data_IF_625981287078
#
_entry.id   IF_625981287078
#
_cell.length_a   1.000
_cell.length_b   1.000
_cell.length_c   1.000
_cell.angle_alpha   90.00
_cell.angle_beta   90.00
_cell.angle_gamma   90.00
#
_symmetry.space_group_name_H-M   'P 1'
#
loop_
_entity.id
_entity.type
_entity.pdbx_description
1 polymer ?
#
# COMPACT_ATOMS: atom_id res chain seq x y z
N UNK A 1 -1.58 3.09 -19.24
CA UNK A 1 -2.94 3.45 -19.21
C UNK A 1 -3.06 3.76 -17.57
N UNK A 2 -4.16 5.02 -18.30
CA UNK A 2 -5.40 5.20 -16.61
C UNK A 2 -6.00 4.31 -17.24
N UNK A 3 -7.05 3.41 -15.91
CA UNK A 3 -8.22 2.37 -15.92
C UNK A 3 -9.02 3.51 -15.21
N UNK A 4 -9.97 3.99 -16.08
CA UNK A 4 -11.53 4.25 -15.65
C UNK A 4 -12.61 3.69 -15.52
N UNK A 5 -13.05 3.39 -14.43
CA UNK A 5 -14.20 2.85 -14.40
C UNK A 5 -15.12 2.97 -13.06
N UNK A 6 -16.71 2.48 -12.75
CA UNK A 6 -17.47 2.79 -12.14
C UNK A 6 -16.73 2.08 -10.82
N UNK A 7 -16.36 0.61 -10.75
CA UNK A 7 -15.79 -0.44 -10.06
C UNK A 7 -14.77 -0.79 -9.99
N UNK A 8 -14.22 -1.49 -9.75
CA UNK A 8 -13.07 -2.44 -10.27
C UNK A 8 -13.37 -3.94 -9.13
N UNK A 9 -13.94 -4.72 -9.44
CA UNK A 9 -13.58 -6.41 -8.85
C UNK A 9 -12.68 -6.83 -9.01
N UNK A 10 -12.11 -7.59 -7.89
CA UNK A 10 -10.82 -8.26 -7.79
C UNK A 10 -10.62 -8.93 -9.06
N UNK A 11 -11.81 -9.56 -9.56
CA UNK A 11 -11.75 -10.78 -10.69
C UNK A 11 -11.24 -10.12 -12.00
N UNK A 12 -11.34 -8.69 -12.49
CA UNK A 12 -11.42 -7.93 -13.21
C UNK A 12 -9.70 -7.51 -13.32
N UNK A 13 -9.40 -7.04 -12.02
CA UNK A 13 -8.21 -6.67 -11.34
C UNK A 13 -6.91 -7.61 -12.23
N UNK A 14 -7.21 -8.86 -11.89
CA UNK A 14 -6.22 -9.71 -11.93
C UNK A 14 -6.08 -10.37 -13.75
N UNK A 15 -6.68 -10.02 -14.46
CA UNK A 15 -6.52 -9.68 -15.89
C UNK A 15 -5.80 -8.65 -16.51
N UNK A 16 -5.81 -7.68 -15.70
CA UNK A 16 -4.51 -6.47 -16.12
C UNK A 16 -3.30 -6.63 -16.36
N UNK A 17 -2.98 -6.28 -17.19
CA UNK A 17 -1.44 -6.10 -17.43
C UNK A 17 -0.71 -4.91 -16.91
N UNK A 18 -0.45 -5.43 -15.25
CA UNK A 18 0.25 -4.70 -14.50
C UNK A 18 1.26 -3.83 -14.58
N UNK A 19 1.96 -3.94 -15.61
CA UNK A 19 3.45 -3.32 -16.10
C UNK A 19 2.55 -2.32 -17.15
N UNK A 20 1.23 -2.21 -17.29
CA UNK A 20 0.92 -1.08 -18.71
C UNK A 20 0.07 0.02 -17.73
N UNK A 21 -0.36 -0.43 -16.89
CA UNK A 21 -1.30 0.21 -15.71
C UNK A 21 -0.49 1.26 -15.33
N UNK A 22 -1.21 2.63 -15.46
CA UNK A 22 0.13 3.98 -14.95
C UNK A 22 -1.15 4.43 -13.43
N UNK A 23 -2.18 4.39 -13.49
CA UNK A 23 -3.15 4.65 -12.66
C UNK A 23 -5.24 4.00 -12.56
N UNK A 24 -5.34 4.18 -11.69
CA UNK A 24 -7.15 4.05 -11.31
C UNK A 24 -7.77 5.20 -11.03
N UNK A 25 -8.55 4.99 -11.83
CA UNK A 25 -9.87 6.19 -11.75
C UNK A 25 -10.86 5.97 -11.74
N UNK A 26 -11.80 5.72 -10.05
CA UNK A 26 -13.48 4.92 -9.85
C UNK A 26 -14.34 5.77 -9.31
N UNK A 27 -15.19 5.87 -10.21
CA UNK A 27 -16.52 6.58 -9.35
C UNK A 27 -16.83 6.23 -8.27
N UNK A 28 -17.11 4.37 -7.93
CA UNK A 28 -17.57 4.16 -6.61
C UNK A 28 -15.66 3.77 -5.68
N UNK A 29 -16.28 3.19 -4.85
CA UNK A 29 -15.05 2.79 -3.72
C UNK A 29 -14.80 3.76 -2.95
N UNK A 30 -13.40 3.24 -1.94
CA UNK A 30 -12.99 4.18 -0.94
C UNK A 30 -11.72 3.57 -0.42
N UNK A 31 -10.87 4.27 0.41
CA UNK A 31 -9.64 4.68 0.51
C UNK A 31 -9.41 2.36 0.74
N UNK A 32 -10.11 1.89 1.28
CA UNK A 32 -10.04 0.49 1.61
C UNK A 32 -10.84 -0.04 0.52
N UNK A 33 -11.24 0.26 -0.25
CA UNK A 33 -11.06 -0.91 -1.51
C UNK A 33 -10.13 -1.68 -2.78
N UNK A 34 -10.61 -2.42 -3.00
CA UNK A 34 -9.69 -3.25 -3.38
C UNK A 34 -8.99 -2.50 -4.47
N UNK A 35 -9.49 -1.56 -4.82
CA UNK A 35 -8.82 -0.93 -6.29
C UNK A 35 -7.47 0.58 -5.48
N UNK A 36 -8.12 0.84 -4.36
CA UNK A 36 -7.21 1.33 -3.01
C UNK A 36 -5.90 1.08 -2.80
N UNK A 37 -5.96 -0.92 -2.72
CA UNK A 37 -5.04 -1.45 -1.92
C UNK A 37 -4.34 -1.72 -3.19
N UNK A 38 -4.55 -2.04 -4.24
CA UNK A 38 -4.41 -2.87 -5.86
C UNK A 38 -3.51 -1.83 -6.21
N UNK A 39 -3.77 0.05 -5.71
CA UNK A 39 -2.53 1.19 -6.66
C UNK A 39 -2.06 1.13 -5.52
N UNK A 40 -1.78 1.10 -3.76
CA UNK A 40 -0.75 1.08 -2.99
C UNK A 40 0.14 -0.31 -3.52
N UNK A 41 -0.43 -1.22 -3.26
CA UNK A 41 0.69 -2.37 -4.04
C UNK A 41 1.60 -2.29 -5.08
N UNK A 42 0.91 -1.60 -6.26
CA UNK A 42 1.74 -1.26 -7.37
C UNK A 42 2.73 0.33 -7.34
N UNK A 43 2.46 0.76 -5.89
CA UNK A 43 2.78 2.53 -5.91
C UNK A 43 2.77 3.39 -7.08
N UNK A 44 1.05 2.94 -7.47
CA UNK A 44 0.89 3.86 -8.25
C UNK A 44 -0.62 4.98 -8.02
N UNK A 45 -0.72 6.35 -8.69
CA UNK A 45 -1.46 7.03 -8.03
C UNK A 45 -3.08 6.55 -9.04
N UNK A 46 -4.03 6.79 -7.42
CA UNK A 46 -5.56 6.15 -7.62
C UNK A 46 -6.63 7.03 -7.27
N UNK A 47 -7.40 7.25 -7.82
CA UNK A 47 -8.94 8.17 -7.46
C UNK A 47 -9.39 7.31 -7.20
N UNK A 48 -10.80 7.27 -6.00
CA UNK A 48 -11.50 6.95 -5.90
C UNK A 48 -12.97 7.44 -5.32
N UNK A 49 -13.87 6.96 -5.33
CA UNK A 49 -15.28 7.87 -4.59
C UNK A 49 -15.66 9.36 -5.39
N UNK A 50 -14.72 8.98 -7.07
CA UNK A 50 -14.82 10.36 -7.91
C UNK A 50 -16.11 10.91 -8.47
N UNK A 51 -16.69 11.93 -8.87
CA UNK A 51 -17.56 12.65 -9.69
C UNK A 51 -17.36 12.40 -11.38
N UNK A 52 -16.74 11.68 -11.73
CA UNK A 52 -15.91 11.56 -13.32
C UNK A 52 -17.61 10.68 -13.98
N UNK A 53 -17.59 11.30 -15.24
CA UNK A 53 -19.11 10.94 -16.32
C UNK A 53 -18.11 9.96 -17.08
N UNK A 54 -18.44 8.50 -17.04
CA UNK A 54 -17.98 7.73 -17.40
C UNK A 54 -18.96 7.52 -19.01
N UNK A 55 -17.92 8.04 -20.25
CA UNK A 55 -18.39 8.22 -21.38
C UNK A 55 -17.24 7.46 -22.33
N UNK A 56 -17.83 6.99 -22.90
CA UNK A 56 -17.55 6.01 -24.29
C UNK A 56 -15.91 7.12 -24.88
N UNK A 57 -16.36 7.91 -25.29
CA UNK A 57 -15.46 9.29 -25.65
C UNK A 57 -14.34 9.21 -24.64
N UNK A 58 -13.95 9.05 -23.85
CA UNK A 58 -13.05 9.10 -22.87
C UNK A 58 -11.73 8.11 -23.47
N UNK A 59 -12.53 6.85 -24.08
CA UNK A 59 -11.19 6.18 -24.24
C UNK A 59 -10.41 6.67 -25.53
N UNK A 60 -9.03 5.79 -24.87
CA UNK A 60 -7.48 6.92 -26.00
C UNK A 60 -7.19 8.10 -25.39
N UNK A 61 -8.02 8.94 -25.25
CA UNK A 61 -7.87 9.81 -24.81
C UNK A 61 -6.25 10.29 -23.93
N UNK A 62 -5.88 11.41 -24.26
CA UNK A 62 -4.91 11.63 -23.17
C UNK A 62 -5.54 12.27 -21.56
N UNK A 63 -4.79 11.75 -20.35
CA UNK A 63 -5.64 11.89 -19.15
C UNK A 63 -4.16 11.96 -18.50
N UNK A 64 -4.39 12.46 -16.69
CA UNK A 64 -3.61 13.19 -16.19
C UNK A 64 -4.38 12.51 -14.89
N UNK A 65 -3.64 11.69 -13.83
CA UNK A 65 -4.27 11.50 -12.38
C UNK A 65 -3.30 12.23 -11.68
N UNK A 66 -3.32 13.53 -10.92
CA UNK A 66 -2.77 13.60 -9.72
C UNK A 66 -3.40 13.35 -8.57
N UNK A 67 -2.49 12.20 -7.64
CA UNK A 67 -2.86 11.39 -6.73
C UNK A 67 -2.62 12.18 -5.59
N UNK A 68 -1.72 13.42 -5.66
CA UNK A 68 -1.71 14.17 -4.40
C UNK A 68 -3.05 14.88 -4.18
N UNK A 69 -3.14 15.74 -5.25
CA UNK A 69 -4.05 16.72 -5.42
C UNK A 69 -5.78 16.47 -5.80
N UNK A 70 -5.77 14.83 -5.39
CA UNK A 70 -6.89 14.50 -6.17
C UNK A 70 -7.80 14.90 -7.27
N UNK A 71 -6.62 15.24 -8.62
CA UNK A 71 -7.33 15.77 -9.34
C UNK A 71 -7.38 14.83 -10.88
N UNK A 72 -8.27 14.77 -11.97
CA UNK A 72 -8.34 13.83 -12.82
C UNK A 72 -8.27 14.89 -14.27
N UNK A 73 -7.80 14.69 -15.27
CA UNK A 73 -7.65 15.83 -16.39
C UNK A 73 -7.39 14.90 -17.47
N UNK A 74 -8.78 15.17 -18.13
CA UNK A 74 -9.14 14.62 -19.52
C UNK A 74 -8.75 15.66 -20.83
N UNK A 75 -7.83 15.14 -21.69
CA UNK A 75 -7.35 16.37 -22.65
C UNK A 75 -6.90 17.66 -21.93
N UNK A 76 -6.05 17.61 -21.34
CA UNK A 76 -5.10 18.57 -20.19
C UNK A 76 -4.32 19.88 -21.68
N UNK A 77 -5.25 21.02 -21.62
CA UNK A 77 -4.04 22.02 -22.27
C UNK A 77 -2.54 22.14 -22.30
N UNK A 78 -1.88 22.37 -23.26
CA UNK A 78 -0.68 22.68 -23.01
C UNK A 78 0.56 23.29 -21.71
N UNK A 79 -0.39 23.90 -21.28
CA UNK A 79 0.34 24.69 -20.03
C UNK A 79 0.35 23.67 -18.66
N UNK A 80 -1.10 23.19 -18.71
CA UNK A 80 -1.34 21.97 -17.50
C UNK A 80 -0.38 20.77 -17.22
N UNK A 81 -0.40 20.28 -18.91
CA UNK A 81 0.63 19.23 -19.34
C UNK A 81 2.45 19.29 -18.95
N UNK A 82 2.36 20.42 -19.16
CA UNK A 82 3.75 21.11 -19.40
C UNK A 82 4.18 20.97 -17.57
N UNK A 83 3.64 21.61 -17.04
CA UNK A 83 3.11 21.38 -15.15
C UNK A 83 3.33 19.96 -14.92
N UNK A 84 2.55 19.41 -15.36
CA UNK A 84 2.21 18.19 -14.60
C UNK A 84 3.60 17.06 -14.84
N UNK A 85 4.32 17.57 -16.59
CA UNK A 85 5.06 16.95 -16.22
C UNK A 85 6.52 17.63 -15.46
N UNK A 86 6.22 18.82 -15.02
CA UNK A 86 7.55 18.71 -14.42
C UNK A 86 7.66 18.44 -12.85
N UNK A 87 6.05 18.37 -12.37
CA UNK A 87 5.87 18.07 -11.11
C UNK A 87 6.41 16.17 -10.85
N UNK A 88 5.54 15.79 -12.53
CA UNK A 88 6.62 14.23 -11.94
C UNK A 88 7.75 13.68 -12.20
N UNK A 89 8.36 14.75 -12.67
CA UNK A 89 9.98 15.12 -13.02
C UNK A 89 10.80 15.06 -11.95
N UNK A 90 9.95 16.09 -11.05
CA UNK A 90 10.57 16.48 -9.91
C UNK A 90 10.05 15.26 -8.79
N UNK A 91 9.04 14.84 -8.66
CA UNK A 91 8.77 13.53 -7.98
C UNK A 91 9.81 12.22 -8.11
N UNK A 92 9.77 12.11 -9.21
CA UNK A 92 10.78 10.65 -9.61
C UNK A 92 12.44 11.32 -9.16
N UNK A 93 12.65 12.70 -9.47
CA UNK A 93 14.21 12.69 -9.15
C UNK A 93 14.21 12.76 -7.45
N UNK A 94 13.20 13.29 -6.77
CA UNK A 94 12.68 12.88 -5.15
C UNK A 94 12.97 11.44 -4.90
N UNK A 95 12.07 10.72 -5.63
CA UNK A 95 12.58 9.27 -5.48
C UNK A 95 13.53 8.68 -5.72
N UNK A 96 14.51 8.76 -6.61
CA UNK A 96 15.81 8.42 -6.97
C UNK A 96 16.69 9.24 -5.97
N UNK A 97 16.64 10.09 -5.52
CA UNK A 97 17.55 10.63 -4.26
C UNK A 97 17.40 9.69 -3.50
N UNK A 98 15.72 9.61 -2.92
CA UNK A 98 15.84 8.73 -1.43
C UNK A 98 16.42 7.71 -1.46
N UNK A 99 16.32 6.62 -2.75
CA UNK A 99 17.15 5.71 -2.80
C UNK A 99 18.95 5.68 -2.71
N UNK A 100 19.58 6.48 -3.08
CA UNK A 100 21.04 7.19 -2.66
C UNK A 100 20.96 7.42 -1.49
N UNK A 101 19.87 7.13 -0.24
CA UNK A 101 20.19 6.87 1.19
C UNK A 101 20.34 5.76 1.44
N UNK A 102 19.73 4.31 0.79
CA UNK A 102 20.56 3.13 1.41
C UNK A 102 21.78 2.65 1.40
N UNK A 103 21.86 2.22 2.28
CA UNK A 103 23.07 1.91 3.53
C UNK A 103 23.48 2.64 4.08
N UNK A 104 23.16 3.98 4.03
CA UNK A 104 23.52 4.96 5.41
C UNK A 104 23.12 4.90 6.32
N UNK A 105 23.52 5.24 7.26
CA UNK A 105 23.48 5.52 8.29
C UNK A 105 22.35 6.40 8.64
N UNK A 106 21.41 6.13 9.19
CA UNK A 106 20.12 7.20 9.82
C UNK A 106 20.72 8.03 10.84
N UNK A 107 21.34 9.32 10.76
CA UNK A 107 21.87 9.90 11.78
C UNK A 107 20.85 11.59 11.87
N UNK A 108 20.72 12.18 13.21
CA UNK A 108 20.40 13.22 13.06
C UNK A 108 21.27 14.39 12.68
N UNK A 109 20.59 15.46 12.41
CA UNK A 109 21.90 17.01 12.47
C UNK A 109 22.35 17.18 13.54
N UNK A 110 22.34 16.95 15.12
CA UNK A 110 23.42 16.30 15.89
C UNK A 110 24.00 15.31 16.19
N UNK A 111 24.16 14.71 15.13
CA UNK A 111 25.05 13.47 15.10
C UNK A 111 24.55 12.07 15.77
N UNK A 112 23.64 12.26 15.91
CA UNK A 112 22.66 10.91 17.06
C UNK A 112 22.14 9.63 16.06
N UNK A 113 22.76 8.89 15.66
CA UNK A 113 22.40 7.34 15.30
C UNK A 113 20.91 7.10 15.61
N UNK A 114 19.80 6.55 14.58
CA UNK A 114 18.53 6.43 14.86
C UNK A 114 18.23 5.09 13.67
N UNK A 115 17.38 4.09 14.93
CA UNK A 115 17.44 3.04 13.78
C UNK A 115 15.89 3.12 13.35
N UNK A 116 15.96 2.85 12.00
CA UNK A 116 14.56 2.77 11.41
C UNK A 116 14.55 1.24 11.40
N UNK A 117 12.58 1.22 11.79
CA UNK A 117 12.61 -0.43 11.53
C UNK A 117 11.39 -0.31 10.53
N UNK A 118 10.88 -1.38 9.77
CA UNK A 118 9.59 -1.18 9.04
C UNK A 118 8.39 -1.80 9.96
N UNK A 119 7.78 -1.66 9.67
CA UNK A 119 5.96 -2.06 10.66
C UNK A 119 5.39 -3.17 9.16
N UNK A 120 5.04 -3.91 9.71
CA UNK A 120 4.47 -5.09 8.48
C UNK A 120 3.35 -5.75 9.10
N UNK A 121 2.76 -6.06 8.08
CA UNK A 121 1.09 -6.78 8.35
C UNK A 121 1.43 -8.20 7.60
N UNK A 122 2.15 -8.79 6.90
CA UNK A 122 2.45 -9.95 6.41
C UNK A 122 3.31 -10.40 6.06
N UNK A 123 4.21 -11.51 5.42
CA UNK A 123 5.14 -11.88 4.77
C UNK A 123 5.30 -11.36 3.35
N UNK A 124 4.37 -10.76 2.73
CA UNK A 124 4.58 -10.33 1.25
C UNK A 124 5.45 -8.88 1.28
N UNK A 125 5.01 -8.05 2.81
CA UNK A 125 5.63 -6.81 2.97
C UNK A 125 7.43 -6.85 2.72
N UNK A 126 8.01 -8.24 3.19
CA UNK A 126 9.61 -8.32 3.06
C UNK A 126 10.07 -8.08 2.54
N UNK A 127 9.63 -8.45 0.85
CA UNK A 127 10.35 -7.74 -0.47
C UNK A 127 10.67 -6.45 0.06
N UNK A 128 9.70 -5.33 0.42
CA UNK A 128 9.64 -4.11 0.15
C UNK A 128 10.39 -3.80 1.33
N UNK A 129 10.60 -4.17 2.76
CA UNK A 129 11.23 -4.21 3.44
C UNK A 129 12.81 -3.95 3.21
N UNK A 130 13.20 -5.49 2.24
CA UNK A 130 14.68 -5.52 2.38
C UNK A 130 15.00 -4.76 1.10
N UNK A 131 14.19 -4.17 0.06
CA UNK A 131 14.21 -3.24 -1.09
C UNK A 131 14.41 -1.85 -0.30
N UNK A 132 14.04 -1.43 0.48
CA UNK A 132 14.05 0.06 1.03
C UNK A 132 15.41 -0.30 2.50
N UNK A 133 15.77 -1.42 2.50
CA UNK A 133 17.09 -1.30 3.35
C UNK A 133 16.91 -1.00 4.87
N UNK A 134 15.63 -1.44 5.52
CA UNK A 134 15.03 -1.30 6.88
C UNK A 134 16.55 -1.77 7.66
N UNK A 135 15.86 -1.33 9.13
CA UNK A 135 16.96 -1.97 10.05
C UNK A 135 16.36 -3.00 10.87
N UNK A 136 15.20 -3.47 10.16
CA UNK A 136 14.38 -4.19 10.68
C UNK A 136 13.08 -4.56 10.77
N UNK A 137 12.32 -5.25 11.58
CA UNK A 137 11.12 -5.19 11.36
C UNK A 137 10.43 -4.70 13.24
N UNK A 138 10.56 -3.90 13.36
CA UNK A 138 9.55 -3.08 14.35
C UNK A 138 8.52 -3.56 14.95
N UNK A 139 7.56 -3.86 14.12
CA UNK A 139 6.42 -4.56 14.55
C UNK A 139 5.80 -4.96 13.31
N UNK A 140 5.36 -6.66 13.72
CA UNK A 140 5.00 -7.65 12.79
C UNK A 140 3.25 -7.70 13.63
N UNK A 141 2.88 -6.92 12.93
CA UNK A 141 0.95 -7.00 13.12
C UNK A 141 0.73 -8.35 12.72
N UNK A 142 1.14 -9.19 14.02
CA UNK A 142 0.23 -10.92 13.86
C UNK A 142 -1.15 -10.67 13.71
N UNK A 143 -2.09 -10.34 13.89
CA UNK A 143 -3.78 -10.67 13.24
C UNK A 143 -4.11 -10.36 12.26
N UNK A 144 -3.33 -9.75 11.21
CA UNK A 144 -3.42 -10.38 9.70
C UNK A 144 -3.40 -11.54 9.31
N UNK A 145 -2.49 -12.34 10.50
CA UNK A 145 -2.50 -13.74 9.91
C UNK A 145 -3.85 -14.13 10.16
N UNK A 146 -5.16 -13.71 11.25
CA UNK A 146 -6.24 -14.44 11.58
C UNK A 146 -7.11 -13.74 10.44
N UNK A 147 -7.35 -12.25 10.14
CA UNK A 147 -8.01 -11.57 9.49
C UNK A 147 -7.78 -12.30 7.92
N UNK A 148 -7.17 -12.33 7.53
CA UNK A 148 -6.98 -13.35 6.08
C UNK A 148 -7.07 -14.88 6.49
N UNK A 149 -8.22 -15.46 7.09
CA UNK A 149 -8.27 -16.61 7.54
C UNK A 149 -10.06 -16.73 7.70
N UNK A 150 -11.17 -18.04 7.35
CA UNK A 150 -12.18 -18.10 7.95
C UNK A 150 -12.48 -19.15 9.19
N UNK A 151 -11.05 -19.00 9.70
CA UNK A 151 -10.68 -19.78 11.29
C UNK A 151 -9.46 -19.68 11.68
N UNK A 152 -9.08 -20.02 13.21
CA UNK A 152 -8.05 -19.85 13.82
C UNK A 152 -7.20 -20.51 12.97
N UNK A 153 -5.68 -19.56 12.54
CA UNK A 153 -4.37 -20.10 12.45
C UNK A 153 -4.00 -21.53 13.30
N UNK A 154 -3.47 -22.18 12.68
CA UNK A 154 -2.46 -23.44 13.52
C UNK A 154 -1.08 -22.74 13.91
N UNK A 155 -0.69 -23.53 14.89
CA UNK A 155 0.21 -23.78 15.74
C UNK A 155 1.68 -23.11 14.24
N UNK A 156 1.38 -24.62 13.67
CA UNK A 156 2.29 -24.77 12.21
C UNK A 156 2.29 -23.34 11.53
N UNK A 157 0.88 -23.19 11.18
CA UNK A 157 0.54 -21.94 10.27
C UNK A 157 1.78 -20.89 10.37
N UNK A 158 1.34 -20.38 11.75
CA UNK A 158 2.08 -19.22 12.18
C UNK A 158 3.43 -19.16 12.65
N UNK A 159 3.94 -20.93 13.14
CA UNK A 159 5.66 -21.16 12.92
C UNK A 159 6.21 -20.64 11.96
N UNK A 160 5.26 -21.06 10.49
CA UNK A 160 6.36 -21.13 9.39
C UNK A 160 5.69 -19.25 9.13
N UNK A 161 5.28 -18.89 9.28
CA UNK A 161 5.03 -17.43 9.20
C UNK A 161 5.93 -16.54 9.93
N UNK A 162 6.29 -16.94 11.29
CA UNK A 162 7.32 -16.49 11.68
C UNK A 162 8.66 -16.74 11.55
N UNK A 163 9.09 -17.94 11.55
CA UNK A 163 10.68 -18.36 10.79
C UNK A 163 10.90 -17.87 9.23
N UNK A 164 9.90 -17.93 8.98
CA UNK A 164 10.26 -17.08 7.40
C UNK A 164 10.45 -15.57 7.17
N UNK A 165 9.70 -14.52 8.49
CA UNK A 165 10.54 -13.64 8.29
C UNK A 165 11.75 -13.34 9.05
N UNK A 166 11.65 -14.59 10.30
CA UNK A 166 13.35 -14.14 10.93
C UNK A 166 14.34 -14.47 10.46
N UNK A 167 13.61 -15.79 9.59
CA UNK A 167 15.04 -16.32 8.47
C UNK A 167 15.34 -14.91 7.13
N UNK A 168 14.19 -14.55 6.83
CA UNK A 168 14.49 -13.37 5.34
C UNK A 168 15.55 -12.32 5.75
N UNK A 169 14.95 -11.87 7.36
CA UNK A 169 15.47 -10.40 8.34
C UNK A 169 16.91 -11.05 8.45
N UNK A 170 17.49 -12.53 8.59
CA UNK A 170 19.07 -12.26 8.80
C UNK A 170 19.83 -12.11 9.93
N UNK A 171 19.31 -12.22 10.72
CA UNK A 171 19.89 -11.67 12.06
C UNK A 171 19.78 -10.25 12.68
N UNK A 172 18.87 -9.12 11.44
CA UNK A 172 18.15 -7.98 11.71
C UNK A 172 17.36 -8.47 12.95
N UNK A 173 16.88 -6.96 13.34
CA UNK A 173 15.72 -7.36 14.60
C UNK A 173 14.53 -7.50 14.03
N UNK A 174 13.64 -8.49 14.61
CA UNK A 174 12.30 -8.42 15.16
C UNK A 174 11.30 -8.65 15.75
N UNK A 175 10.55 -8.11 16.05
CA UNK A 175 9.55 -7.35 16.68
C UNK A 175 7.94 -8.08 16.38
N UNK A 176 7.68 -9.12 16.96
CA UNK A 176 6.44 -9.80 16.90
C UNK A 176 5.19 -9.30 17.81
N UNK A 177 4.10 -8.57 17.68
CA UNK A 177 3.00 -8.39 18.74
C UNK A 177 2.18 -9.75 18.50
N UNK A 178 2.11 -10.11 19.49
CA UNK A 178 0.87 -11.12 20.10
C UNK A 178 -0.77 -10.70 19.46
N UNK A 179 -1.48 -11.64 19.47
CA UNK A 179 -2.29 -11.30 19.24
C UNK A 179 -3.04 -10.19 19.36
N UNK A 180 -3.39 -8.97 18.66
CA UNK A 180 -4.38 -7.65 19.15
C UNK A 180 -5.84 -7.33 18.22
N UNK A 181 -6.15 -8.92 18.64
CA UNK A 181 -8.17 -8.56 17.99
C UNK A 181 -8.78 -8.02 18.87
N UNK A 182 -10.19 -7.13 18.32
CA UNK A 182 -10.50 -6.83 19.00
C UNK A 182 -11.09 -5.28 18.41
N UNK A 183 -11.73 -4.25 19.27
CA UNK A 183 -11.64 -2.77 18.61
C UNK A 183 -12.66 -2.59 17.49
N UNK A 184 -11.50 -2.30 16.76
CA UNK A 184 -12.01 -2.03 15.09
C UNK A 184 -11.41 -3.15 14.14
N UNK A 185 -11.06 -4.43 14.78
CA UNK A 185 -10.70 -5.51 14.09
C UNK A 185 -11.58 -6.86 14.56
N UNK A 186 -12.29 -6.83 13.86
CA UNK A 186 -13.07 -8.21 14.05
C UNK A 186 -13.16 -9.40 13.16
N UNK A 187 -12.86 -10.49 14.06
CA UNK A 187 -13.42 -12.06 13.06
C UNK A 187 -14.93 -12.86 13.51
N UNK A 188 -15.49 -12.90 12.11
CA UNK A 188 -16.37 -13.22 12.87
C UNK A 188 -16.65 -14.65 13.33
N UNK A 189 -15.92 -15.23 13.62
CA UNK A 189 -15.34 -17.22 14.01
C UNK A 189 -14.51 -16.72 15.49
N UNK A 190 -14.25 -15.37 16.15
CA UNK A 190 -13.72 -15.14 17.34
C UNK A 190 -15.16 -15.36 18.10
N UNK A 191 -16.37 -15.31 17.60
CA UNK A 191 -17.65 -14.72 18.66
C UNK A 191 -17.59 -13.89 19.47
N UNK A 192 -16.94 -12.83 19.38
CA UNK A 192 -16.90 -11.86 20.24
C UNK A 192 -18.14 -10.39 20.24
N UNK A 193 -18.39 -10.68 21.22
CA UNK A 193 -19.81 -9.61 21.83
C UNK A 193 -19.36 -8.15 21.12
N UNK A 194 -20.04 -7.65 20.47
CA UNK A 194 -20.34 -6.14 20.40
C UNK A 194 -19.91 -5.62 21.60
N UNK A 195 -18.88 -5.02 21.36
CA UNK A 195 -19.09 -3.61 22.55
C UNK A 195 -18.59 -2.20 21.85
N UNK A 196 -19.02 -0.92 22.38
CA UNK A 196 -19.11 0.50 22.80
C UNK A 196 -17.92 1.31 22.42
N UNK A 197 -16.93 0.73 23.72
CA UNK A 197 -15.88 1.07 23.54
C UNK A 197 -14.31 -0.31 23.81
N UNK A 198 -13.96 -0.75 22.90
CA UNK A 198 -13.50 -2.23 22.81
C UNK A 198 -12.18 -1.58 23.53
N UNK A 199 -11.37 -0.42 23.25
CA UNK A 199 -10.25 -0.28 23.40
C UNK A 199 -9.89 0.22 24.79
N UNK A 200 -11.31 0.38 25.43
CA UNK A 200 -11.30 0.46 27.29
C UNK A 200 -11.26 -0.82 28.12
#
# INVERSE_FOLDING_TARGET
KIIVAEDLAPSETVQLDKDKVLSFVTVKGSLNSHTAILARTMAIPALVNTSVSLESEMDGRLGIVDGADGTFYVDPDEETLAEMKKRQEEDLSRKQLLQTLKGKDNVTLDGQKVMLYANIGNIKDLATVIQNDAGGIGLFRSEFIYLEKEDFPTEEEQFQIYRQVAQTMAGKRVIIRTLDIGADKQCDYFHMEHEENPAL
#
